data_IF_579969362511
#
_entry.id   IF_579969362511
#
_cell.length_a   1.000
_cell.length_b   1.000
_cell.length_c   1.000
_cell.angle_alpha   90.00
_cell.angle_beta   90.00
_cell.angle_gamma   90.00
#
_symmetry.space_group_name_H-M   'P 1'
#
loop_
_entity.id
_entity.type
_entity.pdbx_description
1 polymer ?
#
# COMPACT_ATOMS: atom_id res chain seq x y z
N UNK A 1 35.37 -18.55 2.03
CA UNK A 1 35.55 -16.83 0.66
C UNK A 1 36.26 -15.76 1.54
N UNK A 2 37.41 -15.62 1.24
CA UNK A 2 37.96 -14.37 1.71
C UNK A 2 38.00 -12.82 0.77
N UNK A 3 38.05 -11.81 1.55
CA UNK A 3 37.44 -10.53 0.81
C UNK A 3 38.64 -10.59 -0.61
N UNK A 4 39.83 -11.01 -0.58
CA UNK A 4 40.51 -10.75 -1.62
C UNK A 4 39.82 -11.67 -2.17
N UNK A 5 39.52 -12.77 -2.69
CA UNK A 5 38.46 -13.69 -3.48
C UNK A 5 37.81 -13.00 -4.03
N UNK A 6 36.80 -12.47 -2.92
CA UNK A 6 35.78 -11.53 -4.01
C UNK A 6 36.05 -10.74 -4.58
N UNK A 7 36.70 -10.09 -4.28
CA UNK A 7 37.75 -8.56 -5.15
C UNK A 7 38.27 -9.60 -6.61
N UNK A 8 39.08 -10.18 -6.51
CA UNK A 8 39.34 -10.99 -7.64
C UNK A 8 38.13 -11.53 -8.62
N UNK A 9 37.15 -12.01 -8.34
CA UNK A 9 36.19 -12.50 -8.58
C UNK A 9 35.08 -11.53 -9.58
N UNK A 10 35.22 -10.34 -8.74
CA UNK A 10 34.31 -9.06 -8.81
C UNK A 10 35.22 -8.23 -10.49
N UNK A 11 36.96 -8.48 -10.24
CA UNK A 11 37.65 -8.05 -11.24
C UNK A 11 37.64 -8.80 -12.46
N UNK A 12 37.19 -10.32 -12.15
CA UNK A 12 36.92 -11.24 -13.45
C UNK A 12 35.80 -10.69 -14.25
N UNK A 13 34.55 -10.66 -13.62
CA UNK A 13 33.32 -10.49 -14.21
C UNK A 13 33.09 -8.63 -14.88
N UNK A 14 33.88 -7.56 -14.65
CA UNK A 14 34.19 -6.34 -14.78
C UNK A 14 35.32 -6.32 -16.25
N UNK A 15 36.12 -7.48 -16.52
CA UNK A 15 37.19 -7.43 -17.44
C UNK A 15 36.68 -7.80 -18.61
N UNK A 16 35.61 -8.69 -18.02
CA UNK A 16 34.82 -9.45 -19.61
C UNK A 16 33.92 -8.83 -20.27
N UNK A 17 34.60 -8.91 -21.33
CA UNK A 17 33.43 -8.03 -22.57
C UNK A 17 31.82 -8.49 -22.22
N UNK A 18 31.28 -7.29 -22.26
CA UNK A 18 30.08 -7.93 -22.30
C UNK A 18 29.49 -8.21 -23.29
N UNK A 19 28.37 -8.90 -23.03
CA UNK A 19 27.77 -9.72 -24.50
C UNK A 19 27.32 -8.82 -25.15
N UNK A 20 27.43 -8.56 -26.18
CA UNK A 20 26.41 -7.78 -27.32
C UNK A 20 24.75 -7.90 -27.01
N UNK A 21 24.24 -6.92 -26.39
CA UNK A 21 22.64 -7.28 -26.21
C UNK A 21 21.52 -6.67 -26.89
N UNK A 22 21.36 -7.07 -27.64
CA UNK A 22 19.94 -6.89 -29.04
C UNK A 22 19.74 -5.07 -28.45
N UNK A 23 19.52 -4.04 -29.28
CA UNK A 23 19.65 -2.84 -29.01
C UNK A 23 17.60 -2.40 -28.46
N UNK A 24 16.76 -3.21 -29.04
CA UNK A 24 15.55 -3.21 -28.92
C UNK A 24 15.56 -4.19 -27.61
N UNK A 25 16.17 -4.79 -27.07
CA UNK A 25 16.06 -5.26 -25.46
C UNK A 25 15.33 -4.62 -24.42
N UNK A 26 16.26 -3.41 -24.42
CA UNK A 26 15.88 -2.41 -23.53
C UNK A 26 14.75 -1.48 -23.44
N UNK A 27 14.21 -1.40 -24.73
CA UNK A 27 12.65 -0.71 -25.22
C UNK A 27 11.57 -1.92 -24.79
N UNK A 28 11.89 -2.88 -24.69
CA UNK A 28 10.76 -4.12 -24.16
C UNK A 28 10.95 -4.11 -22.81
N UNK A 29 11.50 -4.34 -22.03
CA UNK A 29 11.76 -4.17 -20.80
C UNK A 29 11.24 -3.11 -20.09
N UNK A 30 11.44 -1.84 -20.53
CA UNK A 30 11.13 -0.45 -19.95
C UNK A 30 9.76 -1.01 -20.37
N UNK A 31 9.01 -0.85 -21.32
CA UNK A 31 7.45 -1.41 -21.80
C UNK A 31 7.37 -2.59 -20.66
N UNK A 32 7.63 -3.55 -20.48
CA UNK A 32 7.32 -4.45 -19.56
C UNK A 32 6.74 -3.77 -18.12
N UNK A 33 8.46 -3.49 -17.88
CA UNK A 33 8.35 -3.25 -16.53
C UNK A 33 7.55 -1.59 -16.12
N UNK A 34 7.30 -0.50 -17.30
CA UNK A 34 5.75 0.35 -16.81
C UNK A 34 4.80 -0.33 -16.66
N UNK A 35 4.49 -1.67 -17.24
CA UNK A 35 2.98 -1.67 -16.87
C UNK A 35 3.01 -2.63 -15.23
N UNK A 36 3.95 -3.01 -14.86
CA UNK A 36 4.23 -3.65 -13.64
C UNK A 36 4.21 -2.65 -12.35
N UNK A 37 5.50 -1.69 -12.77
CA UNK A 37 4.87 -0.35 -12.16
C UNK A 37 3.85 0.32 -11.34
N UNK A 38 3.00 0.88 -12.91
CA UNK A 38 1.65 1.46 -13.15
C UNK A 38 0.75 0.23 -12.44
N UNK A 39 0.34 -1.01 -12.03
CA UNK A 39 -0.43 -2.09 -11.20
C UNK A 39 0.16 -1.59 -10.30
N UNK A 40 1.27 -1.48 -9.37
CA UNK A 40 1.36 -1.12 -7.95
C UNK A 40 1.23 -0.01 -7.39
N UNK A 41 1.14 1.10 -8.57
CA UNK A 41 1.03 2.70 -8.03
C UNK A 41 -0.64 2.64 -8.05
N UNK A 42 -1.04 1.81 -8.72
CA UNK A 42 -2.87 2.03 -8.85
C UNK A 42 -3.34 1.31 -7.74
N UNK A 43 -2.86 -0.11 -7.16
CA UNK A 43 -3.32 -0.36 -6.18
C UNK A 43 -3.10 -0.11 -4.80
N UNK A 44 -2.07 0.72 -4.80
CA UNK A 44 -1.82 1.67 -3.76
C UNK A 44 -2.58 2.58 -3.66
N UNK A 45 -2.75 3.71 -4.53
CA UNK A 45 -3.92 4.64 -4.95
C UNK A 45 -5.26 3.89 -4.30
N UNK A 46 -5.58 2.92 -5.47
CA UNK A 46 -7.03 2.19 -4.82
C UNK A 46 -7.01 1.60 -3.32
N UNK A 47 -6.10 1.16 -2.56
CA UNK A 47 -5.91 0.95 -1.36
C UNK A 47 -6.19 1.72 0.06
N UNK A 48 -5.54 3.07 -0.42
CA UNK A 48 -6.04 4.29 -0.03
C UNK A 48 -6.99 5.16 -0.09
N UNK A 49 -7.64 4.70 -1.29
CA UNK A 49 -8.77 5.60 -1.63
C UNK A 49 -10.44 4.46 -0.62
N UNK A 50 -9.83 3.26 -0.73
CA UNK A 50 -10.73 2.49 -0.32
C UNK A 50 -10.42 2.33 1.12
N UNK A 51 -9.52 2.81 1.59
CA UNK A 51 -9.51 2.83 2.98
C UNK A 51 -9.90 4.21 4.02
N UNK A 52 -10.07 4.59 2.77
CA UNK A 52 -10.38 6.61 3.22
C UNK A 52 -11.69 6.48 3.24
N UNK A 53 -12.19 5.57 1.88
CA UNK A 53 -14.33 5.58 2.02
C UNK A 53 -14.44 4.89 3.05
N UNK A 54 -14.17 3.49 3.36
CA UNK A 54 -14.09 2.71 4.53
C UNK A 54 -13.99 3.88 5.81
N UNK A 55 -13.27 4.66 6.45
CA UNK A 55 -13.00 5.16 7.14
C UNK A 55 -14.16 6.36 7.68
N UNK A 56 -14.44 7.00 6.27
CA UNK A 56 -15.41 8.29 5.80
C UNK A 56 -16.77 7.52 6.59
N UNK A 57 -17.42 6.70 5.96
CA UNK A 57 -18.14 5.23 6.24
C UNK A 57 -18.59 5.01 7.85
N UNK A 58 -17.82 4.58 8.16
CA UNK A 58 -17.32 4.15 9.78
C UNK A 58 -17.69 5.62 10.70
N UNK A 59 -16.83 6.49 10.29
CA UNK A 59 -17.20 8.11 10.65
C UNK A 59 -18.82 8.43 10.62
N UNK A 60 -19.39 7.95 9.66
CA UNK A 60 -20.50 9.13 9.05
C UNK A 60 -21.70 7.97 10.09
N UNK A 61 -21.33 6.75 9.91
CA UNK A 61 -22.07 5.67 10.74
C UNK A 61 -22.21 5.90 12.11
N UNK A 62 -20.83 6.10 12.94
CA UNK A 62 -20.57 6.32 14.05
C UNK A 62 -21.37 7.82 14.74
N UNK A 63 -21.16 8.37 14.22
CA UNK A 63 -22.33 10.11 14.03
C UNK A 63 -23.79 10.00 14.00
N UNK A 64 -24.19 8.81 13.30
CA UNK A 64 -25.55 8.74 12.83
C UNK A 64 -26.10 7.92 14.14
N UNK A 65 -25.36 6.99 14.45
CA UNK A 65 -25.61 5.59 15.35
C UNK A 65 -25.19 6.41 16.58
N UNK A 66 -24.70 6.78 16.96
CA UNK A 66 -23.95 7.50 18.27
C UNK A 66 -24.35 6.24 19.54
N UNK A 67 -23.64 5.25 19.06
CA UNK A 67 -23.16 4.18 19.59
C UNK A 67 -22.72 4.52 21.46
N UNK A 68 -22.07 5.77 21.88
CA UNK A 68 -21.38 6.26 22.96
C UNK A 68 -22.54 7.21 23.67
N UNK A 69 -23.79 7.33 23.17
CA UNK A 69 -25.00 8.03 24.03
C UNK A 69 -25.46 7.18 24.97
N UNK A 70 -25.16 7.40 26.29
CA UNK A 70 -25.79 5.95 27.24
C UNK A 70 -26.98 6.24 26.70
N UNK A 71 -27.96 4.98 26.75
CA UNK A 71 -29.67 5.34 26.30
C UNK A 71 -29.67 5.82 27.50
N UNK A 72 -30.84 6.70 27.71
CA UNK A 72 -31.49 7.38 28.96
C UNK A 72 -32.22 6.55 29.57
N UNK A 73 -31.60 6.65 30.81
CA UNK A 73 -31.77 5.62 31.74
C UNK A 73 -33.63 5.23 31.99
N UNK A 74 -34.30 4.60 31.61
CA UNK A 74 -35.55 4.47 31.95
C UNK A 74 -35.88 4.14 33.39
N UNK A 75 -35.17 4.55 34.24
CA UNK A 75 -35.34 4.62 35.88
C UNK A 75 -35.53 5.73 36.24
N UNK A 76 -36.02 6.71 35.55
CA UNK A 76 -37.15 7.65 36.27
C UNK A 76 -38.32 7.17 36.21
N UNK A 77 -39.16 6.49 37.49
CA UNK A 77 -40.50 6.98 37.85
C UNK A 77 -41.10 8.01 37.15
N UNK A 78 -42.03 8.04 36.28
CA UNK A 78 -42.61 8.90 36.19
C UNK A 78 -42.94 9.74 37.45
N UNK A 79 -42.40 11.31 37.06
CA UNK A 79 -42.87 12.36 38.32
C UNK A 79 -44.22 12.64 38.18
N UNK A 80 -45.06 11.63 38.59
CA UNK A 80 -46.54 12.15 38.52
C UNK A 80 -46.84 13.75 39.57
N UNK A 81 -46.15 14.89 39.09
CA UNK A 81 -46.40 15.89 40.19
C UNK A 81 -47.78 16.90 40.14
N UNK A 82 -48.64 15.81 40.26
CA UNK A 82 -50.66 16.56 40.28
C UNK A 82 -51.05 15.96 41.62
#
# INVERSE_FOLDING_TARGET
>A
MNRAEREAAARRIMEQVPPPVPPDLYGEVVRRGARSLRRRTLARRLMWLLLCAASVAFLVWAMMARPWVEPPSQTTPPYTGW
#
